data_IF_327175004653
#
_entry.id   IF_327175004653
#
_cell.length_a   1.000
_cell.length_b   1.000
_cell.length_c   1.000
_cell.angle_alpha   90.00
_cell.angle_beta   90.00
_cell.angle_gamma   90.00
#
_symmetry.space_group_name_H-M   'P 1'
#
loop_
_entity.id
_entity.type
_entity.pdbx_description
1 polymer ?
2 branched ?
3 non-polymer ?
4 non-polymer ?
5 water ?
#
# COMPACT_ATOMS: atom_id res chain seq x y z
N UNK A 1 -13.69 23.53 41.09
CA UNK A 1 -14.08 24.71 41.91
C UNK A 1 -13.26 25.95 41.55
N UNK A 2 -11.97 25.93 41.87
CA UNK A 2 -11.12 27.09 41.59
C UNK A 2 -10.47 27.04 40.23
N UNK A 3 -9.86 28.16 39.86
CA UNK A 3 -9.19 28.28 38.58
C UNK A 3 -8.02 27.32 38.39
N UNK A 4 -7.05 27.40 39.29
CA UNK A 4 -5.86 26.56 39.20
C UNK A 4 -6.13 25.07 39.23
N UNK A 5 -7.09 24.65 40.04
CA UNK A 5 -7.43 23.24 40.13
C UNK A 5 -7.75 22.79 38.70
N UNK A 6 -8.52 23.61 37.99
CA UNK A 6 -8.91 23.34 36.61
C UNK A 6 -7.73 23.24 35.64
N UNK A 7 -6.77 24.15 35.81
CA UNK A 7 -5.57 24.21 34.99
C UNK A 7 -4.76 22.94 35.13
N UNK A 8 -4.79 22.36 36.33
CA UNK A 8 -4.08 21.12 36.58
C UNK A 8 -4.79 20.02 35.81
N UNK A 9 -6.11 19.99 35.89
CA UNK A 9 -6.85 18.97 35.17
C UNK A 9 -6.59 19.15 33.70
N UNK A 10 -6.75 20.39 33.25
CA UNK A 10 -6.54 20.71 31.85
C UNK A 10 -5.12 20.39 31.42
N UNK A 11 -4.15 20.66 32.29
CA UNK A 11 -2.74 20.38 32.00
C UNK A 11 -2.54 18.87 31.98
N UNK A 12 -3.15 18.18 32.93
CA UNK A 12 -3.07 16.73 32.99
C UNK A 12 -3.72 16.14 31.74
N UNK A 13 -4.97 16.49 31.50
CA UNK A 13 -5.66 15.97 30.33
C UNK A 13 -4.89 16.28 29.08
N UNK A 14 -4.37 17.50 28.98
CA UNK A 14 -3.62 17.90 27.80
C UNK A 14 -2.26 17.24 27.59
N UNK A 15 -1.68 16.69 28.66
CA UNK A 15 -0.38 16.04 28.56
C UNK A 15 -0.52 14.58 28.13
N UNK A 16 -1.64 13.96 28.50
CA UNK A 16 -1.92 12.58 28.12
C UNK A 16 -2.13 12.54 26.61
N UNK A 17 -2.56 13.66 26.06
CA UNK A 17 -2.80 13.78 24.64
C UNK A 17 -1.49 13.89 23.86
N UNK A 18 -0.75 14.97 24.09
CA UNK A 18 0.52 15.20 23.40
C UNK A 18 1.31 13.92 23.44
N UNK A 19 1.24 13.23 24.57
CA UNK A 19 1.95 11.97 24.71
C UNK A 19 1.36 10.88 23.83
N UNK A 20 0.04 10.74 23.88
CA UNK A 20 -0.64 9.70 23.14
C UNK A 20 -0.87 9.83 21.63
N UNK A 21 -0.66 10.99 21.00
CA UNK A 21 -0.96 11.05 19.55
C UNK A 21 0.10 10.59 18.54
N UNK A 22 1.39 10.61 18.92
CA UNK A 22 2.38 10.15 17.93
C UNK A 22 2.22 8.64 17.69
N UNK A 23 1.26 8.03 18.39
CA UNK A 23 0.98 6.61 18.28
C UNK A 23 -0.41 6.39 17.71
N UNK A 24 -1.25 7.42 17.80
CA UNK A 24 -2.59 7.33 17.25
C UNK A 24 -2.41 7.79 15.82
N UNK A 25 -1.48 8.73 15.65
CA UNK A 25 -1.19 9.26 14.33
C UNK A 25 -0.61 8.15 13.49
N UNK A 26 -0.13 7.12 14.15
CA UNK A 26 0.44 6.00 13.45
C UNK A 26 -0.60 4.90 13.34
N UNK A 27 -1.40 4.69 14.38
CA UNK A 27 -2.43 3.67 14.31
C UNK A 27 -3.23 4.07 13.10
N UNK A 28 -3.43 5.37 13.00
CA UNK A 28 -4.17 6.00 11.93
C UNK A 28 -3.58 5.68 10.55
N UNK A 29 -2.34 6.09 10.32
CA UNK A 29 -1.67 5.83 9.05
C UNK A 29 -1.57 4.34 8.76
N UNK A 30 -1.33 3.57 9.81
CA UNK A 30 -1.21 2.13 9.71
C UNK A 30 -2.55 1.55 9.35
N UNK A 31 -3.59 2.36 9.50
CA UNK A 31 -4.96 1.95 9.17
C UNK A 31 -5.20 2.26 7.69
N UNK A 32 -4.70 3.41 7.26
CA UNK A 32 -4.81 3.90 5.89
C UNK A 32 -3.99 3.07 4.91
N UNK A 33 -2.73 2.84 5.22
CA UNK A 33 -1.89 2.05 4.34
C UNK A 33 -2.46 0.64 4.26
N UNK A 34 -3.20 0.24 5.30
CA UNK A 34 -3.80 -1.09 5.36
C UNK A 34 -4.85 -1.29 4.28
N UNK A 35 -5.35 -0.18 3.76
CA UNK A 35 -6.37 -0.24 2.72
C UNK A 35 -5.75 -0.14 1.36
N UNK A 36 -4.67 0.62 1.27
CA UNK A 36 -3.97 0.75 0.02
C UNK A 36 -3.70 -0.71 -0.37
N UNK A 37 -3.62 -1.55 0.65
CA UNK A 37 -3.34 -2.96 0.47
C UNK A 37 -4.57 -3.76 0.03
N UNK A 38 -5.73 -3.43 0.57
CA UNK A 38 -6.96 -4.14 0.20
C UNK A 38 -7.39 -3.79 -1.21
N UNK A 39 -7.08 -2.56 -1.61
CA UNK A 39 -7.42 -2.10 -2.94
C UNK A 39 -6.42 -2.68 -3.91
N UNK A 40 -5.21 -2.92 -3.42
CA UNK A 40 -4.16 -3.49 -4.24
C UNK A 40 -4.56 -4.93 -4.53
N UNK A 41 -5.00 -5.63 -3.50
CA UNK A 41 -5.44 -7.01 -3.66
C UNK A 41 -6.77 -6.99 -4.40
N UNK A 42 -7.25 -8.16 -4.82
CA UNK A 42 -8.52 -8.22 -5.54
C UNK A 42 -8.23 -7.97 -7.01
N UNK A 43 -7.02 -7.47 -7.24
CA UNK A 43 -6.51 -7.20 -8.56
C UNK A 43 -5.65 -8.43 -8.85
N UNK A 44 -5.49 -9.26 -7.83
CA UNK A 44 -4.70 -10.46 -7.93
C UNK A 44 -5.44 -11.46 -8.79
N UNK A 45 -6.75 -11.55 -8.60
CA UNK A 45 -7.59 -12.45 -9.38
C UNK A 45 -7.28 -12.22 -10.85
N UNK A 46 -7.54 -11.00 -11.29
CA UNK A 46 -7.29 -10.63 -12.67
C UNK A 46 -5.87 -11.02 -13.08
N UNK A 47 -4.89 -10.46 -12.38
CA UNK A 47 -3.49 -10.73 -12.69
C UNK A 47 -3.08 -12.19 -12.67
N UNK A 48 -3.56 -12.96 -11.71
CA UNK A 48 -3.20 -14.37 -11.65
C UNK A 48 -3.76 -15.09 -12.89
N UNK A 49 -5.05 -14.89 -13.15
CA UNK A 49 -5.64 -15.54 -14.29
C UNK A 49 -4.89 -15.18 -15.55
N UNK A 50 -4.74 -13.89 -15.83
CA UNK A 50 -4.01 -13.50 -17.03
C UNK A 50 -2.71 -14.27 -17.18
N UNK A 51 -1.88 -14.31 -16.14
CA UNK A 51 -0.61 -15.03 -16.23
C UNK A 51 -0.74 -16.55 -16.48
N UNK A 52 -1.59 -17.22 -15.70
CA UNK A 52 -1.79 -18.65 -15.85
C UNK A 52 -2.40 -19.04 -17.20
N UNK A 53 -3.34 -18.23 -17.69
CA UNK A 53 -3.97 -18.50 -18.98
C UNK A 53 -3.03 -18.23 -20.17
N UNK A 54 -2.17 -17.22 -20.05
CA UNK A 54 -1.26 -16.85 -21.15
C UNK A 54 0.23 -17.08 -20.90
N UNK A 55 0.64 -17.13 -19.63
CA UNK A 55 2.05 -17.34 -19.33
C UNK A 55 2.85 -16.08 -19.54
N UNK A 56 2.16 -14.94 -19.45
CA UNK A 56 2.74 -13.60 -19.59
C UNK A 56 2.02 -12.72 -18.58
N UNK A 57 2.75 -11.86 -17.86
CA UNK A 57 2.13 -10.98 -16.87
C UNK A 57 1.38 -9.87 -17.58
N UNK A 58 0.18 -9.50 -17.08
CA UNK A 58 -0.58 -8.43 -17.74
C UNK A 58 0.22 -7.13 -17.70
N UNK A 59 0.36 -6.46 -18.85
CA UNK A 59 1.14 -5.22 -18.91
C UNK A 59 0.51 -4.02 -18.24
N UNK A 60 -0.81 -3.93 -18.29
CA UNK A 60 -1.54 -2.84 -17.66
C UNK A 60 -2.92 -3.26 -17.24
N UNK A 61 -3.62 -2.36 -16.55
CA UNK A 61 -4.96 -2.63 -16.07
C UNK A 61 -5.87 -3.26 -17.11
N UNK A 62 -5.83 -2.72 -18.33
CA UNK A 62 -6.68 -3.21 -19.41
C UNK A 62 -6.35 -4.64 -19.82
N UNK A 63 -5.07 -5.00 -19.79
CA UNK A 63 -4.68 -6.35 -20.13
C UNK A 63 -5.20 -7.30 -19.05
N UNK A 64 -5.01 -6.93 -17.78
CA UNK A 64 -5.45 -7.76 -16.66
C UNK A 64 -6.97 -7.79 -16.55
N UNK A 65 -7.62 -6.93 -17.32
CA UNK A 65 -9.07 -6.90 -17.30
C UNK A 65 -9.63 -6.21 -16.07
N UNK A 66 -9.18 -4.99 -15.81
CA UNK A 66 -9.66 -4.20 -14.68
C UNK A 66 -9.85 -2.77 -15.17
N UNK A 67 -10.43 -1.92 -14.32
CA UNK A 67 -10.67 -0.52 -14.69
C UNK A 67 -9.48 -0.01 -15.50
N UNK A 68 -9.70 0.13 -16.80
CA UNK A 68 -8.64 0.57 -17.69
C UNK A 68 -7.90 1.77 -17.11
N UNK A 69 -8.62 2.64 -16.41
CA UNK A 69 -7.98 3.81 -15.80
C UNK A 69 -7.58 3.46 -14.37
N UNK A 70 -6.30 3.66 -14.00
CA UNK A 70 -5.83 3.36 -12.64
C UNK A 70 -6.56 4.21 -11.61
N UNK A 71 -6.93 5.42 -12.03
CA UNK A 71 -7.63 6.40 -11.21
C UNK A 71 -9.08 6.01 -10.95
N UNK A 72 -9.48 4.87 -11.48
CA UNK A 72 -10.84 4.40 -11.29
C UNK A 72 -10.79 3.30 -10.23
N UNK A 73 -9.57 2.94 -9.84
CA UNK A 73 -9.33 1.92 -8.81
C UNK A 73 -8.78 2.63 -7.58
N UNK A 74 -9.25 3.86 -7.39
CA UNK A 74 -8.83 4.68 -6.27
C UNK A 74 -9.71 4.48 -5.03
N UNK A 75 -9.27 5.09 -3.93
CA UNK A 75 -10.00 5.00 -2.68
C UNK A 75 -10.06 6.34 -1.96
N UNK A 76 -10.03 6.29 -0.62
CA UNK A 76 -10.09 7.47 0.24
C UNK A 76 -8.67 7.94 0.55
N UNK A 77 -7.79 6.97 0.74
CA UNK A 77 -6.39 7.24 1.04
C UNK A 77 -5.60 6.77 -0.16
N UNK A 78 -6.29 6.03 -1.02
CA UNK A 78 -5.68 5.50 -2.23
C UNK A 78 -6.11 6.38 -3.38
N UNK A 79 -5.12 6.92 -4.07
CA UNK A 79 -5.37 7.79 -5.21
C UNK A 79 -5.45 6.94 -6.48
N UNK A 80 -5.13 5.65 -6.34
CA UNK A 80 -5.17 4.71 -7.45
C UNK A 80 -4.44 3.40 -7.20
N UNK A 81 -4.50 2.55 -8.22
CA UNK A 81 -3.89 1.24 -8.21
C UNK A 81 -3.68 0.89 -9.68
N UNK A 82 -2.41 0.73 -10.05
CA UNK A 82 -2.02 0.41 -11.42
C UNK A 82 -1.25 -0.89 -11.55
N UNK A 83 -1.59 -1.65 -12.58
CA UNK A 83 -0.94 -2.91 -12.87
C UNK A 83 0.13 -2.63 -13.90
N UNK A 84 1.36 -2.94 -13.56
CA UNK A 84 2.45 -2.73 -14.48
C UNK A 84 3.25 -4.02 -14.55
N UNK A 85 2.85 -4.86 -15.50
CA UNK A 85 3.45 -6.17 -15.77
C UNK A 85 3.29 -7.16 -14.63
N UNK A 86 2.05 -7.30 -14.18
CA UNK A 86 1.74 -8.21 -13.10
C UNK A 86 1.93 -7.58 -11.73
N UNK A 87 2.73 -6.52 -11.66
CA UNK A 87 2.97 -5.83 -10.39
C UNK A 87 1.87 -4.81 -10.19
N UNK A 88 1.18 -4.91 -9.06
CA UNK A 88 0.11 -3.98 -8.76
C UNK A 88 0.58 -3.04 -7.65
N UNK A 89 0.74 -1.77 -8.00
CA UNK A 89 1.20 -0.75 -7.06
C UNK A 89 0.05 0.18 -6.65
N UNK A 90 -0.14 0.34 -5.35
CA UNK A 90 -1.20 1.21 -4.86
C UNK A 90 -0.58 2.52 -4.42
N UNK A 91 -1.25 3.62 -4.72
CA UNK A 91 -0.74 4.93 -4.33
C UNK A 91 -1.66 5.60 -3.31
N UNK A 92 -1.03 6.25 -2.33
CA UNK A 92 -1.76 6.94 -1.28
C UNK A 92 -2.11 8.35 -1.74
N UNK A 93 -3.38 8.72 -1.56
CA UNK A 93 -3.89 10.04 -1.95
C UNK A 93 -3.02 11.18 -1.39
N UNK A 94 -3.57 12.39 -1.42
CA UNK A 94 -2.88 13.56 -0.88
C UNK A 94 -3.84 14.31 0.04
N UNK A 95 -5.12 13.92 -0.01
CA UNK A 95 -6.17 14.52 0.82
C UNK A 95 -6.85 13.47 1.71
N UNK A 96 -6.61 13.58 3.01
CA UNK A 96 -7.20 12.65 3.96
C UNK A 96 -6.25 11.55 4.39
N UNK A 97 -4.95 11.77 4.20
CA UNK A 97 -3.94 10.77 4.55
C UNK A 97 -2.82 11.21 5.51
N UNK A 98 -2.75 10.54 6.67
CA UNK A 98 -1.75 10.79 7.70
C UNK A 98 -0.91 12.03 7.41
N UNK A 99 0.32 11.81 6.96
CA UNK A 99 1.23 12.91 6.66
C UNK A 99 2.49 12.39 5.97
N UNK A 100 3.04 11.28 6.45
CA UNK A 100 4.24 10.73 5.83
C UNK A 100 3.95 9.48 5.03
N UNK A 101 2.71 9.35 4.57
CA UNK A 101 2.34 8.21 3.76
C UNK A 101 1.63 8.62 2.48
N UNK A 102 1.08 9.83 2.45
CA UNK A 102 0.38 10.31 1.25
C UNK A 102 1.31 10.46 0.05
N UNK A 103 0.79 10.08 -1.12
CA UNK A 103 1.58 10.15 -2.33
C UNK A 103 2.55 8.98 -2.35
N UNK A 104 2.57 8.21 -1.27
CA UNK A 104 3.47 7.07 -1.18
C UNK A 104 2.75 5.80 -1.58
N UNK A 105 3.54 4.80 -1.99
CA UNK A 105 2.97 3.56 -2.44
C UNK A 105 3.67 2.25 -2.04
N UNK A 106 2.98 1.15 -2.33
CA UNK A 106 3.47 -0.19 -2.09
C UNK A 106 3.15 -1.01 -3.34
N UNK A 107 3.72 -2.20 -3.45
CA UNK A 107 3.48 -3.05 -4.60
C UNK A 107 3.17 -4.47 -4.20
N UNK A 108 2.48 -5.15 -5.08
CA UNK A 108 2.11 -6.53 -4.89
C UNK A 108 2.54 -7.15 -6.19
N UNK A 109 3.38 -8.16 -6.12
CA UNK A 109 3.80 -8.84 -7.32
C UNK A 109 3.73 -10.31 -7.03
N UNK A 110 3.80 -11.12 -8.06
CA UNK A 110 3.73 -12.55 -7.89
C UNK A 110 4.94 -13.23 -8.51
N UNK A 111 4.96 -14.56 -8.43
CA UNK A 111 6.06 -15.34 -8.96
C UNK A 111 5.60 -16.70 -9.44
N UNK A 112 6.11 -17.11 -10.58
CA UNK A 112 5.76 -18.40 -11.15
C UNK A 112 6.12 -19.52 -10.19
N UNK A 113 5.12 -20.27 -9.72
CA UNK A 113 5.39 -21.39 -8.85
C UNK A 113 5.39 -22.61 -9.72
N UNK A 114 4.98 -22.40 -10.97
CA UNK A 114 4.89 -23.44 -11.98
C UNK A 114 3.55 -24.13 -11.83
N UNK A 115 2.60 -23.71 -12.66
CA UNK A 115 1.26 -24.27 -12.58
C UNK A 115 0.45 -23.38 -11.65
N UNK A 116 1.16 -22.54 -10.91
CA UNK A 116 0.55 -21.61 -9.98
C UNK A 116 1.58 -20.52 -9.69
N UNK A 117 1.21 -19.56 -8.86
CA UNK A 117 2.11 -18.47 -8.50
C UNK A 117 1.91 -18.08 -7.04
N UNK A 118 2.89 -17.38 -6.47
CA UNK A 118 2.81 -16.92 -5.09
C UNK A 118 2.89 -15.41 -5.04
N UNK A 119 2.08 -14.79 -4.20
CA UNK A 119 2.10 -13.35 -4.11
C UNK A 119 2.88 -12.78 -2.94
N UNK A 120 3.48 -11.62 -3.21
CA UNK A 120 4.27 -10.89 -2.24
C UNK A 120 3.66 -9.51 -2.11
N UNK A 121 3.89 -8.89 -0.96
CA UNK A 121 3.38 -7.57 -0.65
C UNK A 121 4.52 -6.80 0.00
N UNK A 122 4.80 -5.59 -0.48
CA UNK A 122 5.89 -4.82 0.10
C UNK A 122 6.05 -3.44 -0.49
N UNK A 123 7.25 -2.88 -0.36
CA UNK A 123 7.54 -1.54 -0.87
C UNK A 123 7.71 -1.59 -2.37
N UNK A 124 7.28 -0.53 -3.07
CA UNK A 124 7.34 -0.39 -4.53
C UNK A 124 8.43 -1.18 -5.22
N UNK A 125 8.00 -1.99 -6.18
CA UNK A 125 8.89 -2.83 -6.96
C UNK A 125 8.60 -2.67 -8.47
N UNK A 126 9.58 -2.97 -9.31
CA UNK A 126 9.38 -2.85 -10.76
C UNK A 126 9.71 -4.21 -11.35
N UNK A 127 8.95 -4.66 -12.35
CA UNK A 127 9.27 -5.95 -12.95
C UNK A 127 10.37 -5.83 -13.99
N UNK A 128 11.36 -6.70 -13.86
CA UNK A 128 12.48 -6.75 -14.78
C UNK A 128 12.14 -7.83 -15.82
N UNK A 129 12.10 -9.09 -15.40
CA UNK A 129 11.72 -10.17 -16.29
C UNK A 129 10.52 -10.91 -15.72
N UNK A 130 9.97 -11.86 -16.46
CA UNK A 130 8.78 -12.57 -16.01
C UNK A 130 8.89 -13.22 -14.64
N UNK A 131 10.09 -13.25 -14.09
CA UNK A 131 10.27 -13.84 -12.78
C UNK A 131 11.27 -13.07 -11.94
N UNK A 132 11.30 -11.75 -12.13
CA UNK A 132 12.22 -10.91 -11.39
C UNK A 132 11.74 -9.47 -11.36
N UNK A 133 11.70 -8.90 -10.15
CA UNK A 133 11.29 -7.52 -9.93
C UNK A 133 12.39 -6.87 -9.09
N UNK A 134 12.35 -5.55 -8.92
CA UNK A 134 13.37 -4.85 -8.15
C UNK A 134 12.80 -3.61 -7.49
N UNK A 135 13.46 -3.15 -6.43
CA UNK A 135 13.00 -1.97 -5.70
C UNK A 135 12.80 -0.78 -6.61
N UNK A 136 11.59 -0.24 -6.62
CA UNK A 136 11.30 0.94 -7.42
C UNK A 136 11.81 2.10 -6.57
N UNK A 137 13.09 2.04 -6.19
CA UNK A 137 13.71 3.07 -5.35
C UNK A 137 13.63 4.46 -5.97
N UNK A 138 12.83 5.33 -5.37
CA UNK A 138 12.67 6.68 -5.89
C UNK A 138 12.34 7.67 -4.79
N UNK A 139 11.95 7.14 -3.63
CA UNK A 139 11.62 7.98 -2.48
C UNK A 139 10.14 8.18 -2.19
N UNK A 140 9.28 7.38 -2.79
CA UNK A 140 7.85 7.54 -2.56
C UNK A 140 7.24 6.23 -2.02
N UNK A 141 8.08 5.38 -1.46
CA UNK A 141 7.60 4.12 -0.92
C UNK A 141 7.05 4.36 0.47
N UNK A 142 5.98 3.66 0.84
CA UNK A 142 5.42 3.82 2.17
C UNK A 142 6.45 3.20 3.10
N UNK A 143 6.87 3.98 4.09
CA UNK A 143 7.88 3.58 5.07
C UNK A 143 7.55 2.29 5.79
N UNK A 144 8.56 1.48 6.02
CA UNK A 144 8.35 0.20 6.69
C UNK A 144 7.47 0.26 7.92
N UNK A 145 7.61 1.31 8.71
CA UNK A 145 6.82 1.42 9.92
C UNK A 145 5.31 1.44 9.69
N UNK A 146 4.88 1.83 8.49
CA UNK A 146 3.46 1.91 8.21
C UNK A 146 2.89 0.65 7.57
N UNK A 147 3.77 -0.27 7.21
CA UNK A 147 3.34 -1.49 6.58
C UNK A 147 3.11 -2.62 7.57
N UNK A 148 2.04 -3.41 7.34
CA UNK A 148 1.70 -4.54 8.20
C UNK A 148 2.88 -5.49 8.29
N UNK A 149 2.74 -6.54 9.09
CA UNK A 149 3.79 -7.54 9.23
C UNK A 149 3.71 -8.49 8.01
N UNK A 150 2.53 -8.53 7.40
CA UNK A 150 2.28 -9.36 6.24
C UNK A 150 2.71 -8.66 4.95
N UNK A 151 3.11 -7.40 5.04
CA UNK A 151 3.51 -6.69 3.83
C UNK A 151 4.88 -6.09 4.06
N UNK A 152 5.82 -6.98 4.37
CA UNK A 152 7.22 -6.63 4.62
C UNK A 152 8.14 -7.35 3.63
N UNK A 153 7.58 -7.89 2.54
CA UNK A 153 8.37 -8.63 1.55
C UNK A 153 9.37 -7.80 0.74
N UNK A 154 10.58 -8.34 0.61
CA UNK A 154 11.67 -7.72 -0.14
C UNK A 154 11.63 -8.11 -1.62
N UNK A 155 12.22 -7.27 -2.46
CA UNK A 155 12.21 -7.51 -3.88
C UNK A 155 12.58 -8.96 -4.24
N UNK A 156 13.41 -9.62 -3.44
CA UNK A 156 13.80 -10.99 -3.79
C UNK A 156 13.18 -12.11 -2.97
N UNK A 157 12.09 -11.80 -2.29
CA UNK A 157 11.39 -12.80 -1.51
C UNK A 157 11.07 -13.95 -2.47
N UNK A 158 11.18 -15.19 -2.01
CA UNK A 158 10.86 -16.30 -2.88
C UNK A 158 9.84 -17.18 -2.17
X LIG B 1 -2.13 -6.36 -22.32
X LIG B 1 -1.73 -5.41 -23.47
X LIG B 1 -2.90 -4.69 -23.95
X LIG B 1 -1.04 -6.20 -24.61
X LIG B 1 0.89 -7.70 -25.04
X LIG B 1 -0.62 -5.30 -25.68
X LIG B 1 0.18 -6.93 -24.02
X LIG B 1 -0.29 -7.84 -22.87
X LIG B 1 -0.96 -7.06 -21.84
X LIG B 1 0.84 -8.58 -22.20
X LIG B 1 1.29 -9.65 -23.01
X LIG B 1 -2.85 -3.37 -24.08
X LIG B 1 -1.84 -2.71 -23.84
X LIG B 1 -4.13 -2.70 -24.56
X LIG B 1 2.93 -6.81 -24.56
X LIG B 1 2.21 -7.58 -25.22
X LIG B 1 2.82 -8.44 -26.33
X LIG B 2 -0.92 -5.73 -26.98
X LIG B 2 0.05 -5.10 -27.98
X LIG B 2 -0.21 -3.61 -28.16
X LIG B 2 -1.70 -3.34 -28.43
X LIG B 2 -2.60 -4.06 -27.43
X LIG B 2 -4.06 -3.96 -27.79
X LIG B 2 1.38 -5.28 -27.53
X LIG B 2 0.56 -3.12 -29.24
X LIG B 2 -2.02 -3.76 -29.74
X LIG B 2 -2.26 -5.46 -27.38
X LIG B 2 -4.41 -2.63 -28.14
X LIG C 1 -19.98 22.07 45.57
X LIG C 1 -20.42 21.46 44.33
X LIG C 1 -18.95 23.16 45.29
X LIG C 1 -19.57 24.14 44.42
X LIG C 1 -18.44 23.85 46.65
X LIG C 1 -17.55 24.95 46.33
X LIG C 1 -17.68 22.84 47.59
X LIG C 1 -16.39 23.38 48.30
X LIG C 1 -15.66 22.39 49.23
X LIG C 1 -14.18 22.28 48.89
X LIG D 1 -8.13 4.53 -21.30
X LIG D 1 -6.86 3.89 -21.89
X LIG D 1 -9.99 2.00 -21.52
X LIG D 1 -11.07 3.93 -20.29
X LIG D 1 -10.00 2.06 -19.01
X LIG D 1 -8.57 3.64 -20.25
X LIG D 1 -5.76 3.93 -20.89
X LIG D 1 -9.98 2.89 -20.31
#
# INVERSE_FOLDING_TARGET
FTLIELMIVIAIVGILAAVALPAYQDYTARAQVSEAILLAEGQKSAVTEYYLNHGKWPENNTSAGVASSPTDIKGKYVKEVEVKNGVVTATMLSSGVNNEIKGKKLSLWARRENGSVKWFCGQPVTRTDDDTVADAKDGKEIDTKHLPSTCRDNFDAK
DT6 C1 C2 N2 C3 N3 O3 C4 C5 O5 C6 O6 C7 O7 C8 O8 C9 C10
GLA C1 C2 C3 C4 C5 C6 O2 O3 O4 O5 O6
HTO C1 O1 C2 O2 C3 O3 C4 C5 C6 C7
OPE CA CB O1 O2 O3 O4 N P
#
